data_IF_762624043990
#
_entry.id   IF_762624043990
#
_cell.length_a   1.000
_cell.length_b   1.000
_cell.length_c   1.000
_cell.angle_alpha   90.00
_cell.angle_beta   90.00
_cell.angle_gamma   90.00
#
_symmetry.space_group_name_H-M   'P 1'
#
loop_
_entity.id
_entity.type
_entity.pdbx_description
1 polymer ?
#
# COMPACT_ATOMS: atom_id res chain seq x y z
N UNK A 1 -25.95 33.24 52.76
CA UNK A 1 -24.97 31.73 52.61
C UNK A 1 -25.06 30.83 50.96
N UNK A 2 -24.02 31.56 50.54
CA UNK A 2 -23.62 30.55 48.86
C UNK A 2 -24.05 29.05 49.29
N UNK A 3 -24.93 28.63 48.70
CA UNK A 3 -24.76 26.76 49.39
C UNK A 3 -23.49 26.16 48.36
N UNK A 4 -22.64 25.90 49.16
CA UNK A 4 -21.23 25.19 48.69
C UNK A 4 -21.37 23.94 48.14
N UNK A 5 -22.37 23.34 47.73
CA UNK A 5 -22.77 22.43 46.66
C UNK A 5 -23.09 22.71 45.45
N UNK A 6 -23.76 24.05 45.23
CA UNK A 6 -24.14 24.48 44.33
C UNK A 6 -22.76 25.13 43.28
N UNK A 7 -21.33 25.57 44.41
CA UNK A 7 -20.25 25.77 43.79
C UNK A 7 -19.29 24.92 43.54
N UNK A 8 -19.28 24.03 43.50
CA UNK A 8 -18.84 22.07 43.39
C UNK A 8 -19.46 22.46 41.97
N UNK A 9 -20.75 22.02 41.65
CA UNK A 9 -21.81 22.01 40.39
C UNK A 9 -20.94 22.30 39.51
N UNK A 10 -20.82 24.08 39.84
CA UNK A 10 -20.70 24.90 39.09
C UNK A 10 -19.29 24.80 38.49
N UNK A 11 -18.42 24.38 39.13
CA UNK A 11 -16.69 24.28 39.18
C UNK A 11 -16.39 23.35 38.10
N UNK A 12 -17.65 21.69 38.62
CA UNK A 12 -17.52 20.74 37.68
C UNK A 12 -17.73 21.44 35.92
N UNK A 13 -19.06 22.07 36.29
CA UNK A 13 -19.85 22.07 34.97
C UNK A 13 -18.97 22.84 33.75
N UNK A 14 -17.71 24.16 34.63
CA UNK A 14 -16.95 24.62 34.05
C UNK A 14 -15.42 23.93 33.43
N UNK A 15 -15.38 23.00 34.48
CA UNK A 15 -14.32 21.87 34.17
C UNK A 15 -14.58 21.12 32.51
N UNK A 16 -15.75 20.64 32.63
CA UNK A 16 -16.59 19.79 31.78
C UNK A 16 -16.31 20.97 30.66
N UNK A 17 -16.78 21.87 30.55
CA UNK A 17 -16.87 22.78 29.39
C UNK A 17 -15.22 23.31 28.54
N UNK A 18 -14.82 23.59 29.77
CA UNK A 18 -12.95 23.48 29.24
C UNK A 18 -12.56 22.41 28.45
N UNK A 19 -12.89 21.10 28.58
CA UNK A 19 -12.06 20.21 28.33
C UNK A 19 -12.96 19.79 26.97
N UNK A 20 -14.48 20.32 26.43
CA UNK A 20 -15.40 20.49 24.99
C UNK A 20 -14.71 21.18 24.28
N UNK A 21 -14.17 22.78 24.92
CA UNK A 21 -13.64 23.61 24.23
C UNK A 21 -12.39 24.01 24.06
N UNK A 22 -11.83 22.59 24.29
CA UNK A 22 -10.01 22.82 23.95
C UNK A 22 -9.90 22.27 22.65
N UNK A 23 -9.83 22.92 21.74
CA UNK A 23 -9.51 22.83 19.98
C UNK A 23 -8.26 22.91 20.11
N UNK A 24 -7.89 21.07 19.91
CA UNK A 24 -7.19 20.46 19.59
C UNK A 24 -6.08 19.45 20.27
N UNK A 25 -6.70 19.00 21.20
CA UNK A 25 -5.95 17.36 21.69
C UNK A 25 -6.92 16.57 20.92
N UNK A 26 -7.67 16.84 19.49
CA UNK A 26 -7.71 15.90 18.39
C UNK A 26 -6.26 15.50 18.05
N UNK A 27 -5.63 14.43 18.32
CA UNK A 27 -4.67 14.19 17.96
C UNK A 27 -4.97 13.78 16.23
N UNK A 28 -4.48 15.09 15.40
CA UNK A 28 -4.81 14.75 13.96
C UNK A 28 -4.17 13.53 13.60
N UNK A 29 -4.80 12.85 12.60
CA UNK A 29 -4.60 11.67 12.78
C UNK A 29 -3.40 11.65 11.41
N UNK A 30 -2.73 11.54 12.34
CA UNK A 30 -1.18 11.56 11.65
C UNK A 30 -1.25 10.74 10.10
N UNK A 31 -0.96 11.42 9.13
CA UNK A 31 -1.41 10.98 7.70
C UNK A 31 0.05 10.08 7.85
N UNK A 32 -0.12 8.86 8.33
CA UNK A 32 0.23 7.61 8.08
C UNK A 32 1.26 7.91 6.27
N UNK A 33 2.24 8.18 6.61
CA UNK A 33 3.08 8.06 5.06
C UNK A 33 3.05 7.01 4.79
N UNK A 34 2.89 7.12 3.31
CA UNK A 34 2.71 5.71 2.72
C UNK A 34 3.53 5.93 1.68
N UNK A 35 4.84 4.84 1.01
CA UNK A 35 5.82 4.52 0.11
C UNK A 35 5.55 3.25 -0.40
N UNK A 36 5.26 3.46 -2.06
CA UNK A 36 5.08 1.96 -2.36
C UNK A 36 6.22 1.90 -3.33
N UNK A 37 6.55 0.62 -3.31
CA UNK A 37 7.20 0.25 -4.42
C UNK A 37 6.45 -1.30 -5.32
N UNK A 38 6.20 -0.64 -6.11
CA UNK A 38 5.91 -2.65 -6.91
C UNK A 38 6.57 -2.47 -8.32
N UNK A 39 7.20 -3.68 -8.67
CA UNK A 39 7.71 -4.35 -9.46
C UNK A 39 6.43 -5.41 -9.97
N UNK A 40 6.59 -5.42 -11.50
CA UNK A 40 5.74 -6.43 -12.55
C UNK A 40 6.83 -7.70 -13.45
N UNK A 41 6.94 -8.65 -13.48
CA UNK A 41 8.05 -8.83 -14.42
C UNK A 41 7.37 -10.23 -15.05
N UNK A 42 7.28 -10.07 -16.53
CA UNK A 42 6.56 -11.45 -17.21
C UNK A 42 8.12 -12.26 -17.64
N UNK A 43 7.61 -13.67 -16.79
CA UNK A 43 8.75 -14.29 -17.05
C UNK A 43 8.47 -15.30 -17.91
N UNK A 44 9.45 -16.20 -18.59
CA UNK A 44 9.57 -17.14 -19.33
C UNK A 44 10.57 -18.10 -18.73
N UNK A 45 10.32 -19.32 -19.13
CA UNK A 45 11.67 -20.48 -18.72
C UNK A 45 11.85 -20.77 -20.03
N UNK A 46 13.02 -20.42 -20.38
CA UNK A 46 13.81 -21.66 -21.30
C UNK A 46 13.78 -23.10 -21.46
N UNK A 47 14.72 -23.39 -22.37
CA UNK A 47 14.47 -24.95 -22.41
C UNK A 47 15.89 -25.33 -21.35
N UNK A 48 16.52 -24.80 -20.72
CA UNK A 48 17.22 -24.90 -19.75
C UNK A 48 17.00 -24.50 -18.19
N UNK A 49 15.87 -24.59 -18.28
CA UNK A 49 15.04 -24.41 -16.74
C UNK A 49 15.14 -23.12 -16.43
N UNK A 50 15.88 -21.72 -16.98
CA UNK A 50 16.16 -20.31 -16.23
C UNK A 50 15.07 -19.87 -16.95
N UNK A 51 14.62 -19.08 -15.74
CA UNK A 51 13.36 -17.93 -15.73
C UNK A 51 14.23 -16.33 -16.30
N UNK A 52 13.73 -16.02 -17.57
CA UNK A 52 13.92 -14.73 -18.35
C UNK A 52 13.49 -13.52 -18.23
N UNK A 53 13.25 -12.81 -17.81
CA UNK A 53 12.45 -11.60 -18.05
C UNK A 53 11.72 -11.25 -19.18
N UNK A 54 10.67 -11.08 -20.46
CA UNK A 54 10.57 -10.61 -21.46
C UNK A 54 9.81 -9.48 -21.55
N UNK A 55 9.73 -9.07 -20.08
CA UNK A 55 8.99 -7.38 -19.74
C UNK A 55 9.33 -7.38 -18.42
N UNK A 56 9.85 -6.25 -17.46
CA UNK A 56 10.16 -5.91 -16.53
C UNK A 56 9.17 -4.19 -16.70
N UNK A 57 9.00 -3.84 -15.54
CA UNK A 57 8.54 -3.28 -14.70
C UNK A 57 8.46 -2.37 -13.74
N UNK A 58 8.20 -1.11 -13.44
CA UNK A 58 8.60 -0.69 -11.95
C UNK A 58 7.90 0.52 -11.55
N UNK A 59 7.19 0.75 -10.58
CA UNK A 59 5.99 1.82 -9.99
C UNK A 59 6.41 2.14 -8.58
N UNK A 60 7.22 3.69 -8.27
CA UNK A 60 7.50 4.12 -6.88
C UNK A 60 6.30 5.50 -6.63
N UNK A 61 5.84 5.41 -5.85
CA UNK A 61 4.60 6.26 -5.41
C UNK A 61 4.94 6.56 -4.16
N UNK A 62 5.06 7.92 -3.96
CA UNK A 62 6.08 8.46 -2.38
C UNK A 62 4.75 9.35 -1.88
N UNK A 63 5.00 9.67 -0.86
CA UNK A 63 3.97 9.44 0.53
C UNK A 63 3.29 11.14 0.09
N UNK A 64 3.74 11.96 -0.55
CA UNK A 64 3.77 13.49 -1.87
C UNK A 64 2.56 12.76 -3.27
N UNK A 65 2.23 11.68 -2.88
CA UNK A 65 1.72 11.50 -4.20
C UNK A 65 2.45 11.02 -5.63
N UNK A 66 3.73 11.54 -5.51
CA UNK A 66 4.63 11.46 -6.70
C UNK A 66 4.73 10.31 -7.29
N UNK A 67 4.74 10.20 -8.59
CA UNK A 67 4.56 8.69 -8.82
C UNK A 67 6.08 8.85 -10.18
N UNK A 68 6.45 7.64 -10.15
CA UNK A 68 7.58 7.80 -11.14
C UNK A 68 7.32 6.17 -11.36
N UNK A 69 6.66 5.81 -13.08
CA UNK A 69 6.92 4.19 -13.60
C UNK A 69 7.97 4.40 -14.19
N UNK A 70 8.37 3.27 -14.40
CA UNK A 70 9.82 2.56 -15.36
C UNK A 70 9.52 1.52 -16.22
N UNK A 71 9.54 1.60 -17.52
CA UNK A 71 9.65 0.35 -18.15
C UNK A 71 11.10 0.19 -17.82
N UNK A 72 11.46 -1.34 -17.28
CA UNK A 72 12.64 -1.45 -17.79
C UNK A 72 13.27 -2.36 -18.63
N UNK A 73 12.08 -3.20 -19.55
CA UNK A 73 12.76 -3.87 -21.21
C UNK A 73 12.37 -3.20 -22.14
N UNK A 74 13.72 -2.81 -22.71
CA UNK A 74 14.38 -2.39 -23.92
C UNK A 74 14.60 -0.69 -23.44
N UNK A 75 14.83 0.37 -24.57
CA UNK A 75 15.41 1.79 -24.21
C UNK A 75 14.69 2.06 -22.69
N UNK A 76 15.69 2.80 -21.99
CA UNK A 76 15.12 3.61 -20.77
C UNK A 76 13.70 4.54 -21.39
N UNK A 77 12.17 3.83 -20.73
CA UNK A 77 10.92 4.80 -20.46
C UNK A 77 11.14 4.96 -19.25
N UNK A 78 10.98 6.28 -18.60
CA UNK A 78 10.32 6.55 -17.35
C UNK A 78 9.69 8.01 -17.62
N UNK A 79 8.30 7.87 -17.21
CA UNK A 79 7.22 8.85 -16.86
C UNK A 79 6.79 9.06 -15.26
N UNK A 80 6.65 10.51 -15.19
CA UNK A 80 6.46 10.98 -14.25
C UNK A 80 5.10 11.81 -13.79
N UNK A 81 4.59 11.37 -13.20
CA UNK A 81 3.01 11.60 -12.99
C UNK A 81 2.78 12.29 -11.20
N UNK A 82 1.42 12.39 -11.15
CA UNK A 82 1.24 12.71 -9.72
C UNK A 82 -0.20 11.75 -9.44
N UNK A 83 -0.94 10.82 -8.73
CA UNK A 83 -1.31 10.06 -8.00
C UNK A 83 -2.91 11.37 -7.96
N UNK A 84 -3.92 10.95 -8.03
CA UNK A 84 -5.19 11.40 -7.14
C UNK A 84 -5.05 11.29 -5.99
N UNK A 85 -6.17 12.65 -4.88
CA UNK A 85 -6.10 12.42 -3.75
C UNK A 85 -7.56 10.97 -3.87
N UNK A 86 -8.29 10.39 -4.86
CA UNK A 86 -8.66 9.21 -4.52
C UNK A 86 -7.81 8.10 -4.84
N UNK A 87 -6.83 7.85 -5.51
CA UNK A 87 -6.08 6.79 -5.98
C UNK A 87 -5.06 7.15 -4.44
N UNK A 88 -4.91 7.65 -4.01
CA UNK A 88 -3.91 7.33 -2.74
C UNK A 88 -4.99 7.19 -1.71
N UNK A 89 -5.95 7.36 -1.26
CA UNK A 89 -6.56 7.16 -0.34
C UNK A 89 -7.00 5.85 -0.80
N UNK A 90 -7.82 5.91 -1.55
CA UNK A 90 -8.29 4.11 -2.15
C UNK A 90 -6.74 3.17 -1.62
N UNK A 91 -5.55 3.45 -1.97
CA UNK A 91 -4.18 2.54 -1.43
C UNK A 91 -4.24 2.61 -0.33
N UNK A 92 -4.17 3.90 0.50
CA UNK A 92 -4.62 3.94 2.00
C UNK A 92 -5.21 3.08 2.73
N UNK A 93 -6.76 3.31 1.71
CA UNK A 93 -7.71 2.17 2.90
C UNK A 93 -7.24 0.86 2.60
N UNK A 94 -6.92 0.57 1.64
CA UNK A 94 -6.97 -1.05 1.31
C UNK A 94 -5.24 -1.63 2.10
N UNK A 95 -4.78 -0.93 1.98
CA UNK A 95 -3.45 -1.28 2.78
C UNK A 95 -4.11 -1.18 4.43
N UNK A 96 -4.12 0.01 4.98
CA UNK A 96 -3.84 0.23 6.14
C UNK A 96 -5.23 0.05 6.85
N UNK A 97 -6.14 -0.52 6.73
CA UNK A 97 -7.68 -1.06 7.00
C UNK A 97 -7.97 -2.36 6.84
N UNK A 98 -7.27 -3.19 5.47
CA UNK A 98 -7.50 -4.42 5.05
C UNK A 98 -6.47 -5.67 5.71
N UNK A 99 -5.53 -5.00 7.08
CA UNK A 99 -4.82 -5.38 7.68
C UNK A 99 -3.53 -6.28 6.00
N UNK A 100 -2.84 -5.36 5.47
CA UNK A 100 -2.14 -5.72 4.94
C UNK A 100 -1.12 -6.20 5.72
N UNK A 101 -0.24 -5.37 6.34
CA UNK A 101 0.60 -5.34 7.18
C UNK A 101 1.02 -6.67 8.18
N UNK A 102 -0.10 -7.29 8.36
CA UNK A 102 -0.80 -8.22 9.26
C UNK A 102 -0.54 -9.75 8.22
N UNK A 103 -0.54 -9.83 6.80
CA UNK A 103 -0.44 -11.15 5.91
C UNK A 103 0.68 -12.17 6.32
N UNK A 104 0.59 -13.11 6.89
CA UNK A 104 1.02 -14.42 6.60
C UNK A 104 2.02 -14.39 5.60
N UNK A 105 3.14 -14.55 5.54
CA UNK A 105 4.50 -14.82 4.50
C UNK A 105 4.80 -13.80 3.70
N UNK A 106 5.93 -14.10 3.26
CA UNK A 106 6.19 -12.98 2.14
C UNK A 106 7.04 -13.17 0.95
N UNK A 107 6.31 -14.48 0.68
CA UNK A 107 6.77 -15.16 -0.58
C UNK A 107 5.38 -16.39 -0.75
N UNK A 108 4.94 -15.67 -2.19
CA UNK A 108 3.81 -16.91 -2.60
C UNK A 108 4.63 -17.43 -4.13
N UNK A 109 5.31 -18.87 -4.13
CA UNK A 109 6.15 -18.97 -5.17
C UNK A 109 5.60 -19.67 -5.92
N UNK A 110 6.20 -20.23 -7.23
CA UNK A 110 5.25 -20.56 -8.23
C UNK A 110 5.39 -21.89 -8.18
N UNK A 111 4.81 -22.63 -9.10
CA UNK A 111 4.55 -24.24 -9.03
C UNK A 111 5.56 -24.70 -10.39
N UNK A 112 6.11 -25.66 -9.82
CA UNK A 112 7.28 -26.49 -10.81
C UNK A 112 6.37 -26.46 -12.36
N UNK A 113 7.93 -26.38 -13.35
CA UNK A 113 7.29 -26.22 -14.70
C UNK A 113 6.51 -25.89 -15.50
N UNK A 114 5.81 -24.59 -14.70
CA UNK A 114 4.97 -23.54 -15.30
C UNK A 114 6.33 -22.65 -16.37
N UNK A 115 6.13 -22.75 -17.69
CA UNK A 115 6.80 -22.10 -18.72
C UNK A 115 6.69 -20.39 -18.61
N UNK A 116 5.35 -20.00 -18.76
CA UNK A 116 5.34 -18.29 -18.65
C UNK A 116 4.85 -17.83 -17.54
N UNK A 117 4.81 -16.83 -16.45
CA UNK A 117 4.32 -16.46 -15.52
C UNK A 117 4.26 -15.16 -15.18
N UNK A 118 3.86 -14.38 -14.68
CA UNK A 118 4.09 -12.54 -14.12
C UNK A 118 4.10 -13.09 -12.57
N UNK A 119 5.45 -12.45 -12.33
CA UNK A 119 5.59 -11.74 -10.75
C UNK A 119 5.61 -10.49 -10.20
N UNK A 120 5.38 -10.47 -9.41
CA UNK A 120 5.06 -9.52 -8.53
C UNK A 120 5.56 -9.45 -7.22
N UNK A 121 6.14 -8.03 -7.31
CA UNK A 121 6.61 -7.51 -5.61
C UNK A 121 6.41 -6.62 -5.05
N UNK A 122 5.37 -6.06 -4.32
CA UNK A 122 4.90 -5.13 -3.43
C UNK A 122 6.25 -4.81 -2.24
N UNK A 123 7.02 -3.72 -2.19
CA UNK A 123 7.30 -3.62 -1.03
C UNK A 123 6.25 -2.11 -0.58
N UNK A 124 5.95 -2.27 0.53
CA UNK A 124 5.01 -1.08 1.06
C UNK A 124 5.88 -0.57 2.41
N UNK A 125 6.02 0.77 2.65
CA UNK A 125 6.42 1.14 3.65
C UNK A 125 5.71 2.39 4.27
N UNK A 126 5.10 2.47 5.39
CA UNK A 126 4.29 2.70 6.40
C UNK A 126 4.87 3.37 7.48
N UNK A 127 5.38 4.72 7.98
CA UNK A 127 5.87 5.38 8.93
C UNK A 127 7.51 4.40 9.18
N UNK A 128 7.34 3.95 10.36
CA UNK A 128 8.41 2.76 10.84
C UNK A 128 7.99 1.53 10.42
N UNK A 129 7.02 0.70 9.99
CA UNK A 129 7.08 -0.18 9.88
C UNK A 129 7.32 -0.39 8.15
N UNK A 130 8.06 -1.75 7.54
CA UNK A 130 8.14 -2.26 6.32
C UNK A 130 7.67 -3.14 5.93
N UNK A 131 7.08 -3.51 4.90
CA UNK A 131 6.67 -5.14 4.32
C UNK A 131 6.86 -5.53 2.87
N UNK A 132 8.07 -6.32 2.25
CA UNK A 132 7.66 -6.88 1.30
C UNK A 132 7.37 -8.36 0.60
N UNK A 133 6.05 -8.23 -0.44
CA UNK A 133 5.45 -9.20 -0.44
C UNK A 133 5.56 -9.81 -1.59
N UNK A 134 6.39 -10.92 -2.31
CA UNK A 134 6.27 -11.24 -3.46
C UNK A 134 5.14 -12.52 -3.74
N UNK A 135 4.91 -12.88 -5.20
CA UNK A 135 3.71 -13.41 -5.61
C UNK A 135 4.05 -13.39 -6.77
N UNK A 136 3.37 -14.58 -7.30
CA UNK A 136 2.92 -14.75 -9.19
C UNK A 136 1.39 -15.24 -9.06
N UNK A 137 1.27 -14.69 -10.68
CA UNK A 137 -0.03 -14.85 -10.97
C UNK A 137 -1.37 -16.05 -10.73
N UNK A 138 -2.10 -15.87 -10.41
CA UNK A 138 -2.79 -17.29 -9.70
C UNK A 138 -2.98 -18.57 -10.55
N UNK A 139 -2.78 -18.49 -11.51
CA UNK A 139 -2.71 -19.84 -12.70
C UNK A 139 -1.30 -20.43 -12.50
N UNK A 140 -0.15 -19.69 -11.71
CA UNK A 140 1.42 -20.29 -11.89
C UNK A 140 1.28 -20.13 -10.16
N UNK A 141 0.88 -20.01 -9.56
CA UNK A 141 1.17 -19.94 -8.25
C UNK A 141 0.85 -21.34 -7.22
N UNK A 142 1.68 -21.87 -6.39
CA UNK A 142 1.86 -23.39 -5.45
C UNK A 142 0.83 -23.03 -4.42
N UNK A 143 0.76 -21.88 -3.73
CA UNK A 143 -0.26 -21.80 -2.60
C UNK A 143 -1.38 -20.17 -3.20
N UNK A 144 -2.25 -20.36 -2.45
CA UNK A 144 -3.40 -19.28 -2.62
C UNK A 144 -2.78 -18.06 -2.28
N UNK A 145 -2.58 -17.20 -3.18
CA UNK A 145 -2.29 -15.54 -2.75
C UNK A 145 -3.58 -15.54 -2.13
N UNK A 146 -3.28 -14.57 -0.83
CA UNK A 146 -4.26 -13.48 -0.01
C UNK A 146 -4.89 -12.58 -1.10
N UNK A 147 -6.59 -12.46 -0.93
CA UNK A 147 -6.87 -11.75 -1.64
C UNK A 147 -6.91 -10.44 -1.69
N UNK A 148 -6.43 -9.74 -0.59
CA UNK A 148 -6.18 -8.78 0.05
C UNK A 148 -4.48 -7.97 -1.17
N UNK A 149 -3.95 -9.39 -1.43
CA UNK A 149 -2.26 -8.65 -1.64
C UNK A 149 -2.52 -8.65 -3.35
N UNK A 150 -3.76 -9.07 -3.67
CA UNK A 150 -4.19 -9.41 -5.59
C UNK A 150 -4.93 -8.16 -5.73
N UNK A 151 -5.82 -7.72 -4.94
CA UNK A 151 -6.19 -6.26 -4.76
C UNK A 151 -5.62 -5.28 -5.12
N UNK A 152 -4.62 -4.93 -3.54
CA UNK A 152 -3.57 -4.17 -4.27
C UNK A 152 -2.63 -3.87 -5.54
N UNK A 153 -2.29 -5.12 -5.74
CA UNK A 153 -1.52 -5.25 -7.13
C UNK A 153 -2.94 -4.99 -8.54
N UNK A 154 -3.94 -5.10 -8.24
CA UNK A 154 -4.83 -4.74 -9.33
C UNK A 154 -5.09 -3.09 -9.23
N UNK A 155 -5.20 -2.51 -8.18
CA UNK A 155 -5.00 -1.32 -7.93
C UNK A 155 -3.87 -0.47 -8.55
N UNK A 156 -2.56 -1.13 -8.24
CA UNK A 156 -1.76 -0.54 -8.37
C UNK A 156 -1.36 -0.58 -10.27
N UNK A 157 -1.61 -2.02 -10.86
CA UNK A 157 -1.93 -1.83 -12.32
C UNK A 157 -2.98 -1.22 -13.12
N UNK A 158 -3.89 -0.51 -12.44
CA UNK A 158 -5.27 0.15 -12.54
C UNK A 158 -3.92 1.87 -12.91
N UNK A 159 -3.88 2.27 -11.82
CA UNK A 159 -2.79 3.50 -11.79
C UNK A 159 -1.70 3.29 -13.08
N UNK A 160 -1.00 2.33 -12.95
CA UNK A 160 -0.37 1.89 -14.50
C UNK A 160 -1.12 2.00 -15.58
N UNK A 161 -2.08 1.60 -15.65
CA UNK A 161 -2.92 2.03 -16.76
C UNK A 161 -3.24 2.98 -17.23
N UNK A 162 -3.95 3.95 -15.93
CA UNK A 162 -4.43 5.19 -16.18
C UNK A 162 -3.39 6.37 -16.40
N UNK A 163 -2.40 6.46 -16.30
CA UNK A 163 -1.38 7.82 -16.38
C UNK A 163 0.51 7.05 -17.36
N UNK A 164 0.55 5.55 -17.74
CA UNK A 164 1.61 4.83 -18.08
C UNK A 164 1.43 4.93 -19.58
#
# INVERSE_FOLDING_TARGET
MVNKFLIAIVAIIAVMAALVVMPGIGSQPTQQELNVEYNRQNLTRLEDGRLVAASAEDLVIGNDRYAVYRNLTGPPDEKRFTISNEEMNGLKGLILTTGFMQVPGTDYPQKDGIVNLTKYTLKLESGSNSKTISWVNQGASEVSVPSIVRNIGTQLDAVIKGHA
#
